data_IF_258279643000
#
_entry.id   IF_258279643000
#
_cell.length_a   1.000
_cell.length_b   1.000
_cell.length_c   1.000
_cell.angle_alpha   90.00
_cell.angle_beta   90.00
_cell.angle_gamma   90.00
#
_symmetry.space_group_name_H-M   'P 1'
#
loop_
_entity.id
_entity.type
_entity.pdbx_description
1 polymer ?
#
# COMPACT_ATOMS: atom_id res chain seq x y z
N UNK A 1 -21.17 20.59 -36.92
CA UNK A 1 -20.33 20.37 -37.69
C UNK A 1 -19.67 19.73 -37.09
N UNK A 2 -18.57 19.30 -37.97
CA UNK A 2 -17.35 18.14 -38.51
C UNK A 2 -16.90 18.74 -37.56
N UNK A 3 -16.23 19.89 -36.96
CA UNK A 3 -14.91 20.04 -36.25
C UNK A 3 -15.42 19.85 -34.47
N UNK A 4 -16.90 20.07 -34.47
CA UNK A 4 -17.60 19.88 -33.25
C UNK A 4 -17.58 18.06 -32.79
N UNK A 5 -17.54 17.60 -33.66
CA UNK A 5 -18.10 15.68 -33.70
C UNK A 5 -16.47 15.28 -33.55
N UNK A 6 -15.57 16.10 -33.77
CA UNK A 6 -13.97 15.68 -33.70
C UNK A 6 -13.31 15.83 -32.12
N UNK A 7 -13.98 17.22 -32.03
CA UNK A 7 -13.40 17.70 -30.81
C UNK A 7 -14.59 16.76 -29.20
N UNK A 8 -15.36 16.38 -29.39
CA UNK A 8 -15.89 14.97 -28.61
C UNK A 8 -15.40 13.90 -28.77
N UNK A 9 -15.08 13.96 -29.88
CA UNK A 9 -14.31 12.06 -30.06
C UNK A 9 -12.90 12.43 -29.58
N UNK A 10 -11.74 13.32 -29.33
CA UNK A 10 -10.58 13.67 -28.89
C UNK A 10 -11.10 13.50 -27.25
N UNK A 11 -12.38 14.25 -26.43
CA UNK A 11 -12.13 14.18 -25.19
C UNK A 11 -12.65 12.79 -25.41
N UNK A 12 -13.61 11.88 -26.08
CA UNK A 12 -13.85 10.64 -25.52
C UNK A 12 -12.59 9.61 -24.98
N UNK A 13 -11.92 9.74 -26.42
CA UNK A 13 -10.43 8.96 -26.21
C UNK A 13 -9.70 9.57 -25.30
N UNK A 14 -9.32 10.91 -24.95
CA UNK A 14 -8.89 11.51 -23.71
C UNK A 14 -9.25 11.24 -22.41
N UNK A 15 -10.58 10.79 -21.93
CA UNK A 15 -10.86 10.46 -21.12
C UNK A 15 -10.59 8.98 -20.91
N UNK A 16 -10.57 8.02 -21.77
CA UNK A 16 -10.68 6.67 -22.19
C UNK A 16 -9.37 5.94 -21.40
N UNK A 17 -8.60 6.87 -21.97
CA UNK A 17 -6.69 7.08 -21.53
C UNK A 17 -6.70 7.20 -20.42
N UNK A 18 -7.26 8.31 -19.91
CA UNK A 18 -6.95 8.82 -18.40
C UNK A 18 -7.50 7.76 -17.42
N UNK A 19 -8.51 6.99 -17.79
CA UNK A 19 -9.28 5.93 -16.96
C UNK A 19 -7.81 4.86 -16.69
N UNK A 20 -7.08 4.95 -17.16
CA UNK A 20 -6.02 3.27 -16.75
C UNK A 20 -5.09 4.29 -15.39
N UNK A 21 -5.43 5.32 -14.78
CA UNK A 21 -4.56 5.91 -13.23
C UNK A 21 -5.63 6.10 -12.17
N UNK A 22 -6.83 5.41 -12.47
CA UNK A 22 -7.83 6.07 -11.41
C UNK A 22 -8.76 4.48 -11.31
N UNK A 23 -8.09 3.04 -12.24
CA UNK A 23 -8.92 1.95 -11.33
C UNK A 23 -7.88 1.22 -10.23
N UNK A 24 -6.69 1.81 -9.87
CA UNK A 24 -6.06 2.06 -8.71
C UNK A 24 -6.51 2.51 -7.82
N UNK A 25 -7.25 3.83 -7.62
CA UNK A 25 -7.38 4.62 -6.63
C UNK A 25 -8.85 4.39 -6.00
N UNK A 26 -9.09 3.01 -6.19
CA UNK A 26 -10.36 2.38 -5.09
C UNK A 26 -10.11 1.63 -4.17
N UNK A 27 -8.66 1.41 -4.43
CA UNK A 27 -8.74 0.34 -3.14
C UNK A 27 -8.01 1.77 -2.23
N UNK A 28 -8.88 2.73 -1.52
CA UNK A 28 -8.63 3.40 -0.13
C UNK A 28 -9.00 2.31 0.73
N UNK A 29 -8.21 1.18 0.88
CA UNK A 29 -7.57 0.71 2.10
C UNK A 29 -7.86 1.68 3.63
N UNK A 30 -8.89 1.81 4.11
CA UNK A 30 -8.56 2.44 5.47
C UNK A 30 -7.64 2.30 6.04
N UNK A 31 -7.13 3.32 6.14
CA UNK A 31 -5.79 3.05 7.51
C UNK A 31 -6.78 2.74 8.70
N UNK A 32 -6.75 1.34 9.56
CA UNK A 32 -6.89 1.08 10.13
C UNK A 32 -5.73 1.68 11.52
N UNK A 33 -6.01 1.75 12.62
CA UNK A 33 -4.67 2.28 13.79
C UNK A 33 -4.46 0.62 14.00
N UNK A 34 -3.09 0.58 14.45
CA UNK A 34 -2.81 -0.21 14.92
C UNK A 34 -3.67 -0.94 16.04
N UNK A 35 -4.14 -2.24 15.81
CA UNK A 35 -5.30 -3.01 16.93
C UNK A 35 -3.87 -2.97 17.52
N UNK A 36 -3.68 -2.60 18.93
CA UNK A 36 -2.42 -3.44 20.28
C UNK A 36 -3.22 -4.44 20.40
N UNK A 37 -2.61 -5.25 20.33
CA UNK A 37 -2.85 -6.66 20.50
C UNK A 37 -3.13 -7.02 21.97
N UNK A 38 -4.00 -7.66 22.85
CA UNK A 38 -4.20 -7.69 24.00
C UNK A 38 -2.77 -7.67 25.10
N UNK A 39 -1.65 -8.22 24.79
CA UNK A 39 0.00 -8.15 25.33
C UNK A 39 0.37 -6.71 25.08
N UNK A 40 0.13 -5.88 24.68
CA UNK A 40 0.95 -4.49 24.20
C UNK A 40 1.55 -4.44 23.20
N UNK A 41 2.03 -5.81 22.96
CA UNK A 41 3.02 -5.37 21.39
C UNK A 41 1.67 -4.98 20.19
N UNK A 42 2.49 -4.14 19.37
CA UNK A 42 2.26 -4.19 18.03
C UNK A 42 1.87 -5.46 17.00
N UNK A 43 0.71 -6.10 17.66
CA UNK A 43 0.57 -7.66 16.11
C UNK A 43 0.54 -7.09 14.76
N UNK A 44 1.55 -6.47 14.16
CA UNK A 44 2.03 -5.78 13.12
C UNK A 44 2.17 -7.24 12.28
N UNK A 45 2.13 -8.63 12.59
CA UNK A 45 2.18 -9.48 11.57
C UNK A 45 1.77 -9.75 10.66
N UNK A 46 2.86 -9.46 9.57
CA UNK A 46 2.84 -9.32 8.45
C UNK A 46 1.89 -7.96 7.26
N UNK A 47 1.57 -7.63 8.53
CA UNK A 47 1.09 -6.10 8.20
C UNK A 47 2.14 -5.33 8.23
N UNK A 48 2.12 -4.00 7.39
CA UNK A 48 2.82 -2.71 7.13
C UNK A 48 2.60 -1.93 7.91
N UNK A 49 3.51 -1.66 8.89
CA UNK A 49 2.86 -0.57 9.83
C UNK A 49 4.25 0.47 9.69
N UNK A 50 3.74 2.17 10.18
CA UNK A 50 5.09 2.82 10.03
C UNK A 50 5.00 3.18 11.50
N UNK A 51 6.23 3.57 11.88
CA UNK A 51 6.96 3.63 13.89
C UNK A 51 6.76 5.34 13.89
N UNK A 52 6.58 5.75 12.99
CA UNK A 52 6.38 7.51 13.23
C UNK A 52 4.94 7.67 13.23
N UNK A 53 3.85 7.39 12.38
CA UNK A 53 2.41 7.73 12.71
C UNK A 53 2.03 6.56 13.24
N UNK A 54 2.07 5.10 14.03
CA UNK A 54 1.52 4.15 14.45
C UNK A 54 0.13 3.84 13.64
N UNK A 55 0.29 3.70 12.52
CA UNK A 55 -0.82 3.20 11.54
C UNK A 55 -0.30 2.05 10.59
N UNK A 56 -1.42 0.87 10.73
CA UNK A 56 -1.08 -0.38 9.64
C UNK A 56 -1.82 0.05 8.08
N UNK A 57 -0.84 -0.31 7.37
CA UNK A 57 -1.02 0.07 6.21
C UNK A 57 -1.54 -1.20 5.39
N UNK A 58 -2.06 -1.46 4.26
CA UNK A 58 -2.31 -2.49 3.71
C UNK A 58 -1.27 -3.38 2.72
N UNK A 59 -1.85 -4.49 3.23
CA UNK A 59 -0.36 -5.42 2.25
C UNK A 59 0.15 -4.77 0.51
N UNK A 60 0.68 -4.57 0.59
CA UNK A 60 1.60 -3.96 -0.43
C UNK A 60 2.36 -2.62 -0.49
N UNK A 61 1.77 -2.34 0.27
CA UNK A 61 2.15 -0.92 1.01
C UNK A 61 3.77 -1.18 1.16
N UNK A 62 4.21 -0.24 0.53
CA UNK A 62 5.92 0.50 0.78
C UNK A 62 6.06 1.50 1.62
N UNK A 63 5.64 2.15 1.47
CA UNK A 63 5.65 3.78 1.55
C UNK A 63 4.59 4.36 2.36
N UNK A 64 5.25 5.12 4.13
CA UNK A 64 4.05 6.04 4.98
C UNK A 64 3.90 7.40 3.75
N UNK A 65 2.37 7.01 3.47
CA UNK A 65 2.15 8.64 2.80
C UNK A 65 2.36 9.92 4.32
N UNK A 66 2.90 10.26 5.43
CA UNK A 66 2.92 10.86 6.21
C UNK A 66 4.57 11.36 6.04
N UNK A 67 5.34 10.37 6.25
CA UNK A 67 6.52 10.53 6.66
C UNK A 67 7.86 10.14 5.70
N UNK A 68 6.95 9.60 4.59
CA UNK A 68 7.85 9.60 2.87
C UNK A 68 8.71 8.14 3.36
N UNK A 69 8.55 7.46 4.45
CA UNK A 69 9.79 6.36 5.00
C UNK A 69 8.92 5.40 4.31
N UNK A 70 10.18 4.14 4.12
CA UNK A 70 9.86 2.79 4.28
C UNK A 70 8.80 2.11 5.01
N UNK A 71 8.10 1.69 5.00
CA UNK A 71 6.99 0.93 6.18
C UNK A 71 8.10 -0.70 6.33
N UNK A 72 7.65 -0.96 7.41
CA UNK A 72 8.12 -1.89 8.12
C UNK A 72 7.32 -3.06 8.62
N UNK A 73 7.37 -4.12 8.46
CA UNK A 73 6.98 -5.56 9.32
C UNK A 73 7.36 -6.40 9.75
N UNK A 74 6.86 -6.86 10.63
CA UNK A 74 7.23 -8.26 11.29
C UNK A 74 7.29 -9.72 10.52
N UNK A 75 8.25 -10.26 10.96
CA UNK A 75 7.81 -11.87 10.15
C UNK A 75 7.48 -12.90 10.72
N UNK A 76 6.36 -13.13 9.98
CA UNK A 76 5.15 -14.39 10.68
C UNK A 76 6.12 -15.33 11.48
N UNK A 77 7.33 -15.53 10.76
CA UNK A 77 7.94 -16.71 11.33
C UNK A 77 8.91 -16.80 12.60
N UNK A 78 9.54 -15.54 12.02
CA UNK A 78 10.76 -15.34 13.06
C UNK A 78 10.76 -13.46 14.32
N UNK A 79 9.58 -13.50 13.74
CA UNK A 79 9.52 -11.66 14.63
C UNK A 79 10.53 -10.84 14.37
N UNK A 80 11.07 -11.17 13.14
CA UNK A 80 12.06 -9.77 12.70
C UNK A 80 11.65 -9.08 12.31
N UNK A 81 11.66 -7.53 12.65
CA UNK A 81 11.37 -6.33 12.03
C UNK A 81 12.21 -6.37 10.92
N UNK A 82 11.47 -6.03 9.33
CA UNK A 82 11.90 -6.24 8.11
C UNK A 82 11.05 -4.91 7.20
N UNK A 83 11.64 -4.46 6.07
CA UNK A 83 11.34 -3.24 5.38
C UNK A 83 10.36 -4.09 4.61
N UNK A 84 9.09 -3.91 4.58
CA UNK A 84 7.89 -3.97 4.02
C UNK A 84 8.04 -3.85 1.93
N UNK A 85 9.06 -3.52 1.70
CA UNK A 85 9.54 -3.62 0.23
C UNK A 85 10.26 -4.97 -0.16
N UNK A 86 10.58 -5.72 1.47
CA UNK A 86 11.18 -7.32 0.73
C UNK A 86 10.53 -7.98 0.41
N UNK A 87 10.75 -8.93 -0.48
CA UNK A 87 10.07 -10.01 -0.99
C UNK A 87 10.00 -10.98 -0.16
N UNK A 88 11.24 -11.23 0.73
CA UNK A 88 11.34 -12.41 1.72
C UNK A 88 11.95 -11.87 3.27
N UNK A 89 12.43 -12.76 4.51
CA UNK A 89 12.63 -12.19 5.52
C UNK A 89 14.22 -12.57 5.37
N UNK A 90 15.07 -11.73 5.35
CA UNK A 90 16.50 -12.25 5.14
C UNK A 90 16.84 -12.72 6.16
N UNK A 91 16.20 -13.34 7.03
CA UNK A 91 16.99 -13.83 8.30
C UNK A 91 16.35 -15.39 8.11
N UNK A 92 15.16 -15.76 7.49
CA UNK A 92 14.69 -17.30 7.86
C UNK A 92 13.98 -17.36 6.24
N UNK A 93 13.98 -16.43 5.55
CA UNK A 93 13.78 -16.86 3.92
C UNK A 93 12.22 -17.06 3.92
N UNK A 94 11.36 -16.63 5.09
CA UNK A 94 9.95 -16.93 4.44
C UNK A 94 9.41 -15.81 3.78
N UNK A 95 8.21 -15.85 2.98
CA UNK A 95 7.73 -14.70 1.31
C UNK A 95 7.27 -13.69 3.12
N UNK A 96 7.36 -12.53 2.33
CA UNK A 96 6.63 -11.29 3.06
C UNK A 96 5.79 -11.22 1.88
N UNK A 97 4.34 -11.08 2.86
CA UNK A 97 3.43 -11.01 1.72
C UNK A 97 3.16 -10.48 0.69
N UNK A 98 3.14 -10.77 -0.87
CA UNK A 98 2.88 -10.26 -2.15
C UNK A 98 1.27 -11.32 -2.63
#
# INVERSE_FOLDING_TARGET
>A
GLVGLYLLWLVVGYLRVSQVGIAERRSGAEAVPLLRSADGEPSARGVPYCAFDGIQYPAGARFCTSCERDLTLDCVNCKTTLAAGEAACFRCGTPTGA
#
